data_IF_635835740308
#
_entry.id   IF_635835740308
#
_cell.length_a   1.000
_cell.length_b   1.000
_cell.length_c   1.000
_cell.angle_alpha   90.00
_cell.angle_beta   90.00
_cell.angle_gamma   90.00
#
_symmetry.space_group_name_H-M   'P 1'
#
loop_
_entity.id
_entity.type
_entity.pdbx_description
1 polymer ?
#
# COMPACT_ATOMS: atom_id res chain seq x y z
N UNK A 1 28.35 44.90 -8.45
CA UNK A 1 27.71 43.98 -8.17
C UNK A 1 26.69 43.67 -7.41
N UNK A 2 25.19 43.10 -7.99
CA UNK A 2 24.09 43.59 -7.21
C UNK A 2 23.75 42.26 -6.40
N UNK A 3 22.85 42.28 -5.44
CA UNK A 3 22.09 41.30 -4.75
C UNK A 3 21.59 40.74 -5.84
N UNK A 4 21.19 40.52 -6.74
CA UNK A 4 20.55 39.68 -7.82
C UNK A 4 21.20 38.72 -7.94
N UNK A 5 23.05 39.23 -8.77
CA UNK A 5 24.17 38.12 -8.81
C UNK A 5 24.31 36.58 -8.30
N UNK A 6 24.38 37.12 -6.82
CA UNK A 6 24.26 36.90 -5.35
C UNK A 6 23.08 35.42 -5.61
N UNK A 7 22.00 35.96 -6.02
CA UNK A 7 21.15 34.82 -5.44
C UNK A 7 20.88 33.37 -6.91
N UNK A 8 20.94 34.61 -7.72
CA UNK A 8 21.07 33.15 -8.94
C UNK A 8 21.74 32.29 -8.99
N UNK A 9 23.55 32.73 -8.07
CA UNK A 9 24.47 31.92 -8.49
C UNK A 9 24.19 31.09 -6.82
N UNK A 10 23.54 31.27 -6.36
CA UNK A 10 23.19 30.51 -5.14
C UNK A 10 21.72 29.12 -5.49
N UNK A 11 21.34 29.93 -6.46
CA UNK A 11 20.02 28.51 -7.02
C UNK A 11 20.52 28.35 -8.02
N UNK A 12 21.65 28.59 -8.41
CA UNK A 12 22.77 27.25 -9.33
C UNK A 12 24.19 26.51 -8.57
N UNK A 13 24.18 27.07 -7.04
CA UNK A 13 25.34 26.26 -6.41
C UNK A 13 24.60 25.14 -5.69
N UNK A 14 23.00 25.39 -5.98
CA UNK A 14 21.84 24.23 -5.51
C UNK A 14 21.71 23.12 -6.59
N UNK A 15 22.38 22.47 -6.63
CA UNK A 15 22.53 21.73 -7.86
C UNK A 15 20.89 20.71 -7.93
N UNK A 16 20.53 21.23 -8.96
CA UNK A 16 19.71 20.35 -9.66
C UNK A 16 19.91 18.96 -9.33
N UNK A 17 19.22 18.42 -8.42
CA UNK A 17 19.29 17.06 -8.43
C UNK A 17 18.66 16.44 -9.48
N UNK A 18 18.75 15.51 -10.80
CA UNK A 18 18.27 15.14 -11.99
C UNK A 18 17.58 14.22 -11.43
N UNK A 19 16.23 14.13 -11.81
CA UNK A 19 15.38 13.06 -11.89
C UNK A 19 14.40 13.13 -10.78
N UNK A 20 13.12 13.92 -10.53
CA UNK A 20 11.63 13.78 -9.99
C UNK A 20 10.99 13.67 -10.81
N UNK A 21 11.20 12.94 -11.83
CA UNK A 21 10.33 12.43 -12.78
C UNK A 21 10.12 10.89 -12.16
N UNK A 22 8.82 10.54 -11.72
CA UNK A 22 7.94 9.19 -10.76
C UNK A 22 8.35 8.45 -12.40
N UNK A 23 8.78 8.19 -13.74
CA UNK A 23 8.49 7.50 -14.14
C UNK A 23 9.28 6.35 -14.62
N UNK A 24 10.42 6.36 -13.69
CA UNK A 24 11.40 5.26 -13.58
C UNK A 24 10.49 4.34 -12.88
N UNK A 25 10.12 3.03 -13.44
CA UNK A 25 9.58 1.75 -12.94
C UNK A 25 10.93 1.43 -11.93
N UNK A 26 11.08 1.12 -10.82
CA UNK A 26 12.32 0.64 -9.86
C UNK A 26 12.32 -1.05 -10.09
N UNK A 27 13.85 -1.01 -10.74
CA UNK A 27 13.88 -2.82 -10.54
C UNK A 27 13.22 -3.54 -9.37
N UNK A 28 12.24 -4.99 -10.27
CA UNK A 28 12.15 -5.53 -9.04
C UNK A 28 12.39 -6.13 -7.52
N UNK A 29 13.62 -5.34 -7.62
CA UNK A 29 14.89 -5.81 -6.49
C UNK A 29 15.11 -4.27 -5.68
N UNK A 30 14.35 -3.05 -6.14
CA UNK A 30 14.66 -1.61 -5.39
C UNK A 30 13.60 -1.83 -4.48
N UNK A 31 13.97 -1.87 -3.22
CA UNK A 31 13.26 -1.39 -1.95
C UNK A 31 12.78 0.06 -2.10
N UNK A 32 11.72 0.91 -2.43
CA UNK A 32 11.15 2.07 -2.60
C UNK A 32 11.22 2.44 -0.79
N UNK A 33 12.38 2.63 -0.38
CA UNK A 33 12.18 3.31 0.54
C UNK A 33 11.58 4.81 0.77
N UNK A 34 10.08 5.06 1.61
CA UNK A 34 10.01 6.34 1.90
C UNK A 34 10.81 7.14 2.68
N UNK A 35 10.52 8.57 2.49
CA UNK A 35 11.32 9.54 3.10
C UNK A 35 11.07 10.24 4.53
N UNK A 36 12.46 10.34 5.25
CA UNK A 36 12.52 10.06 6.43
C UNK A 36 11.71 10.79 7.04
N UNK A 37 10.84 12.24 6.45
CA UNK A 37 9.95 13.18 6.95
C UNK A 37 8.34 12.60 7.17
N UNK A 38 8.52 11.49 6.44
CA UNK A 38 7.24 10.90 6.50
C UNK A 38 6.86 9.58 7.57
N UNK A 39 8.42 9.31 8.34
CA UNK A 39 8.19 8.16 9.36
C UNK A 39 8.52 9.47 10.85
N UNK A 40 8.14 10.52 10.46
CA UNK A 40 7.70 11.68 12.06
C UNK A 40 8.88 12.40 12.29
N UNK A 41 10.20 12.06 12.11
CA UNK A 41 11.31 12.72 12.25
C UNK A 41 11.87 12.66 13.71
N UNK A 42 12.49 13.96 14.42
CA UNK A 42 12.50 13.95 16.41
C UNK A 42 11.52 14.71 16.42
N UNK A 43 10.86 14.12 17.41
CA UNK A 43 9.89 15.20 17.91
C UNK A 43 8.36 14.69 17.46
N UNK A 44 8.09 13.63 16.97
CA UNK A 44 7.26 12.82 16.79
C UNK A 44 5.91 12.30 17.44
N UNK A 45 4.91 12.10 17.64
CA UNK A 45 3.88 10.99 18.54
C UNK A 45 4.47 9.67 18.21
N UNK A 46 4.78 9.37 17.82
CA UNK A 46 5.03 7.98 17.36
C UNK A 46 6.91 7.43 16.79
N UNK A 47 7.03 6.61 17.75
CA UNK A 47 8.21 5.94 16.96
C UNK A 47 8.31 4.50 16.20
N UNK A 48 8.08 4.83 15.02
CA UNK A 48 7.70 4.44 14.05
C UNK A 48 9.34 3.77 13.38
N UNK A 49 10.19 3.25 13.41
CA UNK A 49 11.50 2.95 12.96
C UNK A 49 11.67 1.38 11.90
N UNK A 50 12.55 1.86 11.13
CA UNK A 50 12.84 0.30 10.45
C UNK A 50 13.73 -0.68 11.45
N UNK A 51 12.98 -1.93 11.30
CA UNK A 51 13.39 -3.24 11.61
C UNK A 51 13.31 -2.99 13.21
N UNK A 52 11.88 -2.21 13.83
CA UNK A 52 11.55 -2.15 15.12
C UNK A 52 9.82 -3.07 14.76
N UNK A 53 10.12 -3.75 16.11
CA UNK A 53 8.44 -4.15 16.33
C UNK A 53 7.83 -3.20 16.97
N UNK A 54 6.45 -2.92 17.07
CA UNK A 54 5.66 -2.24 17.56
C UNK A 54 4.41 -3.10 18.27
N UNK A 55 3.70 -1.96 18.79
CA UNK A 55 2.79 -2.87 19.54
C UNK A 55 1.31 -2.54 18.77
N UNK A 56 0.52 -3.56 18.54
CA UNK A 56 -0.85 -3.55 18.09
C UNK A 56 -1.10 -1.99 18.01
N UNK A 57 -1.51 -1.28 16.72
CA UNK A 57 -1.95 0.11 17.05
C UNK A 57 -3.49 -0.24 15.59
N UNK A 58 -4.39 0.98 16.02
CA UNK A 58 -5.09 1.67 14.93
C UNK A 58 -4.25 2.94 14.05
N UNK A 59 -4.52 2.52 12.55
CA UNK A 59 -3.49 3.49 11.91
C UNK A 59 -3.96 4.12 10.49
N UNK A 60 -3.89 5.34 10.67
CA UNK A 60 -4.56 6.12 9.47
C UNK A 60 -3.71 7.01 8.52
N UNK A 61 -3.64 6.86 7.33
CA UNK A 61 -2.58 7.39 6.67
C UNK A 61 -3.17 7.71 5.10
N UNK A 62 -2.35 8.90 4.70
CA UNK A 62 -3.14 9.06 3.04
C UNK A 62 -2.35 7.84 2.39
N UNK A 63 -3.02 7.58 1.02
CA UNK A 63 -2.93 6.88 -0.10
C UNK A 63 -2.54 7.50 -1.24
N UNK A 64 -1.52 6.91 -2.08
CA UNK A 64 -1.88 7.23 -3.27
C UNK A 64 -2.16 6.07 -3.98
N UNK A 65 -3.05 5.76 -5.07
CA UNK A 65 -3.03 4.75 -5.70
C UNK A 65 -2.66 4.46 -7.13
N UNK A 66 -2.45 3.88 -7.93
CA UNK A 66 -2.11 4.01 -9.91
C UNK A 66 -3.11 3.01 -10.18
N UNK A 67 -3.85 3.02 -10.82
CA UNK A 67 -4.53 1.78 -11.32
C UNK A 67 -4.74 2.10 -12.75
N UNK A 68 -4.39 0.66 -13.45
CA UNK A 68 -4.33 0.63 -15.02
C UNK A 68 -5.83 0.05 -15.09
N UNK A 69 -6.80 0.38 -15.72
CA UNK A 69 -8.56 -0.53 -16.20
C UNK A 69 -8.27 -0.32 -17.31
N UNK A 70 -8.70 -1.64 -17.93
CA UNK A 70 -9.75 -1.79 -19.14
C UNK A 70 -11.07 -1.83 -19.21
N UNK A 71 -11.94 -1.38 -19.38
CA UNK A 71 -13.46 -1.40 -19.53
C UNK A 71 -14.09 -1.84 -20.67
N UNK A 72 -14.63 -2.91 -21.24
CA UNK A 72 -15.23 -2.94 -22.56
C UNK A 72 -16.23 -2.05 -22.83
N UNK A 73 -16.06 -1.53 -24.03
CA UNK A 73 -17.19 -0.59 -24.72
C UNK A 73 -16.69 0.96 -24.42
N UNK A 74 -16.02 1.07 -23.60
CA UNK A 74 -15.96 2.41 -22.85
C UNK A 74 -14.29 2.40 -23.14
N UNK A 75 -13.06 2.13 -23.25
CA UNK A 75 -11.38 2.06 -22.66
C UNK A 75 -10.64 1.56 -21.88
N UNK A 76 -9.26 1.85 -22.45
CA UNK A 76 -8.32 1.55 -21.56
C UNK A 76 -7.94 2.78 -20.86
N UNK A 77 -7.22 2.74 -20.04
CA UNK A 77 -6.81 3.95 -18.81
C UNK A 77 -5.99 4.35 -17.81
N UNK A 78 -5.45 5.05 -17.55
CA UNK A 78 -4.78 4.72 -15.74
C UNK A 78 -4.99 5.97 -15.01
N UNK A 79 -5.47 5.68 -13.90
CA UNK A 79 -6.10 6.43 -13.53
C UNK A 79 -5.11 7.14 -11.56
N UNK A 80 -4.30 7.96 -11.42
CA UNK A 80 -3.87 8.19 -10.48
C UNK A 80 -5.18 8.75 -8.79
N UNK A 81 -4.63 8.03 -8.41
CA UNK A 81 -6.27 8.40 -6.93
C UNK A 81 -5.41 8.60 -5.79
N UNK A 82 -6.01 9.28 -5.08
CA UNK A 82 -5.42 10.22 -3.64
C UNK A 82 -6.82 9.74 -2.66
N UNK A 83 -6.62 9.76 -1.71
CA UNK A 83 -7.18 10.07 -0.26
C UNK A 83 -6.90 8.67 0.72
N UNK A 84 -7.60 8.23 1.91
CA UNK A 84 -6.85 7.61 2.93
C UNK A 84 -7.32 6.31 2.80
N UNK A 85 -6.73 5.48 4.35
CA UNK A 85 -7.15 3.98 4.52
C UNK A 85 -6.44 4.05 5.63
N UNK A 86 -7.47 3.41 6.67
CA UNK A 86 -7.46 2.57 8.06
C UNK A 86 -7.17 1.32 7.87
N UNK A 87 -5.99 0.92 8.78
CA UNK A 87 -5.60 -0.79 9.18
C UNK A 87 -5.67 -0.81 10.73
N UNK A 88 -6.03 -1.80 11.02
CA UNK A 88 -5.58 -2.36 12.42
C UNK A 88 -4.61 -3.14 11.98
N UNK A 89 -4.02 -2.87 13.22
CA UNK A 89 -2.37 -3.81 12.77
C UNK A 89 -2.69 -4.41 14.30
N UNK A 90 -2.25 -6.24 14.26
CA UNK A 90 -2.48 -6.74 15.29
C UNK A 90 -0.93 -6.78 15.93
N UNK A 91 -1.23 -8.07 17.06
CA UNK A 91 0.18 -8.08 17.68
C UNK A 91 0.92 -9.24 16.62
N UNK A 92 2.77 -8.85 16.97
CA UNK A 92 3.45 -9.68 16.20
C UNK A 92 3.98 -10.80 16.82
N UNK A 93 3.69 -11.91 15.97
CA UNK A 93 4.13 -13.18 16.30
C UNK A 93 5.52 -14.27 15.82
N UNK A 94 5.78 -14.72 16.48
CA UNK A 94 7.13 -15.67 15.68
C UNK A 94 6.64 -17.33 15.74
N UNK A 95 7.37 -18.22 15.25
CA UNK A 95 6.50 -19.58 15.04
C UNK A 95 7.14 -19.92 16.35
N UNK A 96 6.67 -21.38 16.80
CA UNK A 96 6.80 -21.48 18.42
C UNK A 96 8.51 -21.93 18.18
N UNK A 97 8.48 -21.68 19.79
CA UNK A 97 10.21 -21.60 20.02
C UNK A 97 11.44 -20.96 19.05
N UNK A 98 10.53 -19.70 18.53
CA UNK A 98 11.81 -18.60 17.69
C UNK A 98 11.27 -17.65 18.49
N UNK A 99 12.40 -16.90 19.26
CA UNK A 99 12.63 -15.74 19.50
C UNK A 99 11.34 -14.58 18.86
N UNK A 100 10.89 -13.64 19.50
CA UNK A 100 9.94 -12.76 19.14
C UNK A 100 10.95 -11.50 18.76
N UNK A 101 11.44 -11.25 17.47
CA UNK A 101 12.44 -10.26 16.76
C UNK A 101 11.63 -9.94 15.72
N UNK A 102 12.49 -8.91 15.30
CA UNK A 102 11.53 -7.91 13.87
C UNK A 102 12.30 -9.00 12.96
N UNK A 103 13.23 -9.82 12.55
CA UNK A 103 13.65 -10.84 11.36
C UNK A 103 12.85 -11.94 11.40
N UNK A 104 12.16 -12.15 12.90
CA UNK A 104 11.83 -13.27 12.90
C UNK A 104 10.01 -13.50 12.85
N UNK A 105 9.57 -11.86 13.40
CA UNK A 105 8.19 -12.15 13.45
C UNK A 105 6.92 -11.90 12.52
N UNK A 106 6.40 -12.50 12.44
CA UNK A 106 5.12 -11.75 11.42
C UNK A 106 4.05 -11.55 12.09
N UNK A 107 4.01 -10.13 10.90
CA UNK A 107 2.52 -8.97 11.70
C UNK A 107 1.62 -8.94 10.54
N UNK A 108 0.65 -8.91 10.75
CA UNK A 108 -0.73 -8.87 10.44
C UNK A 108 -1.16 -7.75 11.04
N UNK A 109 -2.33 -7.51 9.78
CA UNK A 109 -3.17 -5.59 9.80
C UNK A 109 -4.34 -6.18 9.04
N UNK A 110 -5.43 -5.81 9.77
CA UNK A 110 -6.77 -5.89 9.19
C UNK A 110 -7.27 -4.80 8.58
N UNK A 111 -7.89 -5.05 7.05
CA UNK A 111 -7.81 -3.76 6.54
C UNK A 111 -9.35 -2.94 6.58
N UNK A 112 -9.62 -1.84 7.60
CA UNK A 112 -10.59 -1.42 7.74
C UNK A 112 -11.38 -0.36 6.59
N UNK A 113 -10.79 0.34 6.52
CA UNK A 113 -11.11 1.14 5.07
C UNK A 113 -9.85 1.65 4.18
N UNK A 114 -10.73 1.35 3.03
CA UNK A 114 -9.83 2.44 1.96
C UNK A 114 -10.38 3.15 1.33
N UNK A 115 -10.78 4.58 0.95
CA UNK A 115 -11.05 5.67 0.14
C UNK A 115 -10.18 6.40 -0.36
N UNK A 116 -10.07 6.10 -2.47
CA UNK A 116 -9.25 7.10 -2.69
C UNK A 116 -10.18 7.39 -4.01
N UNK A 117 -9.87 8.77 -4.32
CA UNK A 117 -10.60 9.23 -5.97
C UNK A 117 -9.47 9.78 -6.53
N UNK A 118 -9.68 9.43 -7.78
CA UNK A 118 -9.14 10.22 -9.22
C UNK A 118 -9.69 10.80 -10.24
N UNK A 119 -9.58 11.24 -11.06
CA UNK A 119 -10.01 11.36 -12.55
C UNK A 119 -9.60 10.33 -13.57
N UNK A 120 -10.30 10.14 -14.97
CA UNK A 120 -9.46 10.04 -16.09
C UNK A 120 -10.42 10.68 -17.20
N UNK A 121 -9.61 10.56 -18.35
CA UNK A 121 -10.39 11.48 -19.56
C UNK A 121 -11.52 10.52 -19.99
N UNK A 122 -10.89 9.21 -19.77
CA UNK A 122 -11.89 8.14 -20.38
C UNK A 122 -12.86 7.77 -19.35
N UNK A 123 -12.71 7.49 -18.12
CA UNK A 123 -13.95 7.28 -17.42
C UNK A 123 -14.60 8.08 -16.71
N UNK A 124 -14.12 9.60 -16.71
CA UNK A 124 -14.69 10.38 -15.40
C UNK A 124 -14.29 10.52 -14.30
N UNK A 125 -14.41 11.00 -13.30
CA UNK A 125 -14.63 10.19 -11.39
C UNK A 125 -14.45 9.10 -11.25
N UNK A 126 -13.19 8.32 -10.52
CA UNK A 126 -13.31 7.03 -10.40
C UNK A 126 -12.99 7.44 -8.79
N UNK A 127 -13.64 6.45 -8.41
CA UNK A 127 -13.61 5.77 -6.56
C UNK A 127 -13.22 4.75 -6.55
N UNK A 128 -12.31 4.63 -5.79
CA UNK A 128 -11.97 3.25 -5.25
C UNK A 128 -11.86 2.68 -3.48
N UNK A 129 -13.36 2.01 -2.94
CA UNK A 129 -13.13 1.21 -1.99
C UNK A 129 -12.64 -0.52 -1.88
N UNK A 130 -12.49 -0.51 -0.51
CA UNK A 130 -12.34 -2.19 -0.10
C UNK A 130 -13.87 -2.40 0.08
N UNK A 131 -13.78 -3.80 -0.17
CA UNK A 131 -15.35 -4.24 0.31
C UNK A 131 -15.15 -4.66 1.78
N UNK A 132 -15.95 -4.03 2.85
CA UNK A 132 -16.19 -4.26 4.07
C UNK A 132 -16.61 -5.53 4.88
N UNK A 133 -17.52 -5.64 4.06
CA UNK A 133 -18.25 -7.12 3.86
C UNK A 133 -16.74 -8.68 3.67
N UNK A 134 -15.52 -8.58 2.89
CA UNK A 134 -14.69 -9.23 2.91
C UNK A 134 -13.85 -9.30 4.00
N UNK A 135 -13.04 -10.20 3.89
CA UNK A 135 -11.56 -10.91 4.95
C UNK A 135 -10.64 -10.13 4.30
N UNK A 136 -10.65 -8.69 4.06
CA UNK A 136 -8.96 -7.63 4.04
C UNK A 136 -8.17 -7.86 4.88
N UNK A 137 -6.78 -7.91 4.59
CA UNK A 137 -5.67 -7.62 5.39
C UNK A 137 -4.22 -7.18 4.37
N UNK A 138 -3.68 -7.23 5.60
CA UNK A 138 -2.05 -7.48 5.14
C UNK A 138 -1.44 -8.30 6.01
N UNK A 139 -0.60 -9.36 5.27
CA UNK A 139 0.65 -9.70 5.99
C UNK A 139 1.81 -9.83 6.05
N UNK A 140 2.17 -9.42 7.13
CA UNK A 140 4.62 -9.12 6.98
C UNK A 140 5.23 -10.00 6.89
N UNK A 141 6.10 -11.12 6.44
CA UNK A 141 6.27 -12.24 6.83
C UNK A 141 7.56 -12.30 6.71
N UNK A 142 8.49 -13.24 7.55
CA UNK A 142 9.73 -13.29 7.52
C UNK A 142 10.55 -14.10 6.38
N UNK A 143 11.53 -13.15 5.55
CA UNK A 143 12.10 -13.74 4.07
C UNK A 143 13.73 -14.04 4.11
N UNK A 144 13.50 -15.58 3.60
CA UNK A 144 14.87 -16.09 3.91
C UNK A 144 15.12 -15.90 2.24
N UNK A 145 16.93 -15.84 2.41
CA UNK A 145 17.75 -14.94 1.60
C UNK A 145 18.04 -16.71 0.66
N UNK A 146 18.70 -16.59 -0.27
CA UNK A 146 18.90 -17.60 -1.04
C UNK A 146 20.01 -18.73 -0.44
N UNK A 147 20.25 -18.28 0.54
CA UNK A 147 21.27 -19.55 1.13
C UNK A 147 20.33 -19.71 3.03
N UNK A 148 19.13 -19.65 2.75
CA UNK A 148 18.41 -19.62 3.37
C UNK A 148 18.47 -19.09 5.16
N UNK A 149 19.45 -17.57 5.14
CA UNK A 149 19.43 -17.18 6.44
C UNK A 149 17.87 -15.91 6.17
N UNK A 150 17.48 -15.57 7.38
CA UNK A 150 16.69 -14.26 7.44
C UNK A 150 17.20 -13.50 6.81
N UNK A 151 16.69 -12.37 6.21
CA UNK A 151 16.96 -10.92 6.07
C UNK A 151 15.76 -10.51 6.74
N UNK A 152 16.46 -8.82 6.72
CA UNK A 152 15.81 -8.14 7.46
C UNK A 152 14.54 -7.23 6.67
N UNK A 153 14.89 -7.04 5.69
CA UNK A 153 13.62 -7.25 4.39
C UNK A 153 12.61 -7.90 4.61
N UNK A 154 11.25 -7.58 4.68
CA UNK A 154 10.07 -9.22 5.10
C UNK A 154 9.06 -8.62 3.87
N UNK A 155 8.67 -9.62 3.47
CA UNK A 155 7.82 -9.56 1.99
C UNK A 155 6.44 -9.03 2.23
N UNK A 156 5.84 -8.42 2.43
CA UNK A 156 5.00 -7.47 2.46
C UNK A 156 3.77 -7.97 1.75
N UNK A 157 2.32 -8.71 1.85
CA UNK A 157 1.15 -9.12 1.23
C UNK A 157 0.16 -8.61 1.41
N UNK A 158 -0.70 -7.68 0.54
CA UNK A 158 -1.94 -7.27 1.21
C UNK A 158 -3.44 -8.08 -0.16
N UNK A 159 -4.23 -7.98 0.74
CA UNK A 159 -5.00 -9.29 -0.02
C UNK A 159 -6.66 -8.21 0.47
N UNK A 160 -6.83 -7.55 -0.62
CA UNK A 160 -8.50 -6.87 -1.10
C UNK A 160 -9.09 -7.02 -2.12
N UNK A 161 -10.27 -6.85 -1.89
CA UNK A 161 -11.76 -6.94 -2.59
C UNK A 161 -12.03 -5.63 -3.11
N UNK A 162 -11.43 -5.28 -4.11
CA UNK A 162 -11.33 -3.69 -4.51
C UNK A 162 -13.05 -3.47 -5.38
N UNK A 163 -13.56 -2.16 -4.95
CA UNK A 163 -14.91 -1.83 -5.88
C UNK A 163 -14.44 -0.20 -6.52
N UNK A 164 -14.70 -0.27 -7.14
CA UNK A 164 -14.99 0.67 -8.32
C UNK A 164 -15.57 1.63 -8.78
N UNK A 165 -16.28 2.59 -8.54
CA UNK A 165 -17.51 3.36 -8.92
C UNK A 165 -16.79 4.51 -10.12
N UNK A 166 -17.31 3.74 -11.12
CA UNK A 166 -16.77 4.57 -12.39
C UNK A 166 -18.06 5.13 -13.24
N UNK A 167 -17.71 6.55 -13.10
CA UNK A 167 -18.58 7.62 -13.55
C UNK A 167 -19.21 7.77 -14.87
N UNK A 168 -18.56 7.03 -15.72
CA UNK A 168 -19.08 7.13 -17.01
C UNK A 168 -19.64 5.78 -17.63
N UNK A 169 -19.39 4.93 -16.19
CA UNK A 169 -20.20 3.65 -16.47
C UNK A 169 -21.42 3.46 -15.90
N UNK A 170 -21.52 4.97 -14.77
CA UNK A 170 -22.73 4.71 -14.10
C UNK A 170 -22.95 4.22 -12.95
N UNK A 171 -22.43 3.16 -13.03
CA UNK A 171 -22.04 1.54 -11.86
C UNK A 171 -21.04 1.35 -11.25
N UNK A 172 -21.30 0.96 -9.92
CA UNK A 172 -19.95 0.28 -9.34
C UNK A 172 -19.64 -1.19 -10.23
N UNK A 173 -18.03 -1.74 -10.19
CA UNK A 173 -17.09 -2.93 -10.74
C UNK A 173 -16.60 -3.38 -9.23
N UNK A 174 -16.27 -4.57 -9.57
CA UNK A 174 -15.81 -5.20 -8.54
C UNK A 174 -14.58 -6.45 -9.60
N UNK A 175 -13.70 -7.16 -8.33
CA UNK A 175 -13.22 -7.96 -8.35
C UNK A 175 -13.66 -9.74 -8.58
N UNK A 176 -15.38 -9.22 -8.02
CA UNK A 176 -16.23 -10.38 -7.73
C UNK A 176 -15.36 -11.12 -6.44
N UNK A 177 -15.25 -12.07 -6.13
CA UNK A 177 -14.54 -13.49 -5.04
C UNK A 177 -13.00 -13.63 -5.90
N UNK A 178 -12.70 -13.03 -6.47
CA UNK A 178 -11.03 -13.15 -6.58
C UNK A 178 -10.40 -11.92 -5.81
N UNK A 179 -9.42 -12.57 -4.80
CA UNK A 179 -8.46 -11.51 -3.97
C UNK A 179 -7.87 -10.92 -5.22
N UNK A 180 -7.50 -9.71 -4.69
CA UNK A 180 -6.52 -8.63 -5.56
C UNK A 180 -5.28 -8.65 -4.49
N UNK A 181 -4.00 -9.11 -4.69
CA UNK A 181 -2.88 -9.39 -3.98
C UNK A 181 -2.24 -8.46 -4.66
N UNK A 182 -1.46 -7.25 -3.20
CA UNK A 182 -0.85 -6.23 -3.59
C UNK A 182 0.54 -6.79 -2.48
N UNK A 183 2.27 -7.12 -3.62
CA UNK A 183 3.16 -7.23 -2.95
C UNK A 183 3.79 -6.32 -2.71
N UNK A 184 4.80 -6.50 -1.71
CA UNK A 184 6.22 -5.37 -1.88
C UNK A 184 7.06 -6.13 -0.59
N UNK A 185 7.96 -5.06 -0.44
CA UNK A 185 9.12 -5.52 0.35
C UNK A 185 9.68 -4.40 1.54
N UNK A 186 9.24 -4.65 2.30
CA UNK A 186 9.56 -3.57 3.83
C UNK A 186 10.09 -3.53 5.01
N UNK A 187 10.72 -2.72 5.64
CA UNK A 187 11.89 -2.77 6.08
C UNK A 187 11.46 -1.99 7.50
N UNK A 188 9.87 -1.81 7.70
CA UNK A 188 9.34 -0.92 8.92
C UNK A 188 7.94 -1.17 8.64
N UNK A 189 7.06 -1.45 9.88
CA UNK A 189 5.22 -1.29 9.93
C UNK A 189 5.08 -0.26 10.84
N UNK A 190 4.24 0.72 10.39
CA UNK A 190 3.72 0.52 9.42
C UNK A 190 4.34 1.05 8.00
N UNK A 191 4.43 0.24 6.84
CA UNK A 191 5.19 0.71 5.49
C UNK A 191 5.30 1.89 4.49
N UNK A 192 5.39 2.71 5.71
CA UNK A 192 5.16 4.51 5.24
C UNK A 192 6.43 4.66 4.14
N UNK A 193 5.70 4.99 2.74
CA UNK A 193 6.44 5.09 1.53
C UNK A 193 6.92 4.02 1.01
N UNK A 194 6.35 3.26 1.12
CA UNK A 194 6.78 1.75 0.47
C UNK A 194 5.21 2.07 -0.83
N UNK A 195 5.69 1.03 -1.47
CA UNK A 195 4.38 0.71 -2.69
C UNK A 195 4.65 -0.86 -2.94
N UNK A 196 3.07 -1.24 -3.06
CA UNK A 196 3.06 -2.39 -3.05
C UNK A 196 2.16 -2.32 -4.30
N UNK A 197 2.33 -3.65 -5.15
CA UNK A 197 1.87 -4.08 -6.69
C UNK A 197 1.45 -4.95 -7.02
N UNK A 198 0.33 -5.18 -7.88
CA UNK A 198 -0.49 -6.23 -8.54
C UNK A 198 0.76 -6.99 -9.37
N UNK A 199 0.90 -8.52 -9.10
CA UNK A 199 1.36 -9.43 -10.20
C UNK A 199 0.81 -9.64 -11.51
N UNK A 200 -0.63 -9.95 -11.25
CA UNK A 200 -1.19 -10.05 -11.99
C UNK A 200 -2.33 -9.45 -12.35
N UNK A 201 -3.40 -9.61 -14.06
CA UNK A 201 -4.52 -9.37 -14.27
C UNK A 201 -5.60 -9.80 -13.32
N UNK A 202 -6.56 -9.15 -13.54
CA UNK A 202 -7.75 -9.27 -12.68
C UNK A 202 -9.68 -9.01 -13.14
N UNK A 203 -10.04 -10.25 -13.75
CA UNK A 203 -11.30 -9.62 -14.05
C UNK A 203 -12.47 -9.05 -13.33
N UNK A 204 -12.94 -8.12 -14.08
CA UNK A 204 -13.80 -7.11 -13.40
C UNK A 204 -15.27 -7.02 -13.76
N UNK A 205 -16.11 -6.91 -13.06
CA UNK A 205 -17.47 -7.85 -13.04
C UNK A 205 -18.14 -6.42 -12.59
N UNK A 206 -19.63 -6.25 -12.96
CA UNK A 206 -20.63 -5.60 -12.18
C UNK A 206 -21.67 -5.91 -11.24
N UNK A 207 -21.99 -5.37 -10.87
CA UNK A 207 -23.18 -5.29 -9.89
C UNK A 207 -24.45 -6.84 -10.06
N UNK A 208 -24.57 -7.31 -11.71
CA UNK A 208 -25.06 -8.81 -11.64
C UNK A 208 -24.03 -9.70 -12.10
N UNK A 209 -23.00 -9.67 -11.70
CA UNK A 209 -21.80 -10.58 -12.08
C UNK A 209 -21.26 -10.74 -13.27
N UNK A 210 -21.78 -9.64 -14.30
CA UNK A 210 -21.59 -10.04 -15.58
C UNK A 210 -19.78 -9.55 -16.09
N UNK A 211 -19.04 -10.13 -16.94
CA UNK A 211 -17.68 -9.32 -17.15
C UNK A 211 -17.90 -8.29 -18.04
N UNK A 212 -16.80 -6.97 -17.43
CA UNK A 212 -17.27 -5.36 -17.59
C UNK A 212 -15.89 -5.05 -18.18
N UNK A 213 -14.48 -5.62 -18.08
CA UNK A 213 -12.73 -5.27 -18.02
C UNK A 213 -12.36 -6.21 -17.41
N UNK A 214 -11.10 -6.30 -17.13
CA UNK A 214 -10.22 -5.96 -16.33
C UNK A 214 -9.37 -4.50 -15.58
N UNK A 215 -9.11 -5.34 -14.13
CA UNK A 215 -7.68 -4.17 -13.65
C UNK A 215 -6.49 -5.21 -14.34
N UNK A 216 -6.01 -4.20 -15.04
CA UNK A 216 -4.43 -5.02 -15.64
C UNK A 216 -3.40 -4.62 -14.80
N UNK A 217 -3.63 -3.54 -13.79
CA UNK A 217 -2.37 -3.30 -12.84
C UNK A 217 -2.82 -2.30 -11.42
N UNK A 218 -2.52 -2.64 -10.47
CA UNK A 218 -2.47 -1.53 -9.74
C UNK A 218 -1.50 -1.49 -8.87
N UNK A 219 -0.81 0.02 -8.31
CA UNK A 219 0.06 0.17 -7.44
C UNK A 219 -0.54 0.53 -5.92
N UNK A 220 -0.63 0.78 -4.82
CA UNK A 220 -0.72 1.01 -3.72
C UNK A 220 0.45 1.54 -2.64
N UNK A 221 0.90 2.74 -2.72
CA UNK A 221 1.53 3.69 -2.25
C UNK A 221 1.20 4.02 -0.46
N UNK A 222 1.63 3.82 0.53
CA UNK A 222 1.16 4.06 2.30
C UNK A 222 1.86 5.21 2.08
N UNK A 223 1.21 6.49 1.70
CA UNK A 223 1.84 8.05 1.92
C UNK A 223 1.78 8.31 3.88
N UNK A 224 1.71 10.03 4.27
CA UNK A 224 1.96 10.14 5.65
C UNK A 224 0.83 9.18 6.42
N UNK A 225 1.58 9.18 7.57
CA UNK A 225 0.57 8.56 8.52
C UNK A 225 0.07 9.50 9.77
N UNK A 226 -1.03 9.45 9.40
CA UNK A 226 -2.11 10.76 10.21
C UNK A 226 -2.26 10.72 11.97
N UNK A 227 -2.58 9.11 11.82
CA UNK A 227 -2.74 8.90 13.13
C UNK A 227 -2.60 7.58 13.78
N UNK A 228 -2.09 7.37 14.86
CA UNK A 228 -1.26 5.99 15.67
C UNK A 228 -1.94 5.69 16.81
N UNK A 229 -2.83 4.77 16.89
CA UNK A 229 -3.26 4.55 18.19
C UNK A 229 -3.06 3.14 18.98
N UNK A 230 -2.16 3.07 20.09
CA UNK A 230 -2.13 1.86 20.22
C UNK A 230 -3.56 1.50 20.62
N UNK A 231 -3.40 -0.08 21.01
CA UNK A 231 -4.89 -0.66 21.20
C UNK A 231 -4.17 -1.99 21.83
N UNK A 232 -5.33 -2.49 23.16
CA UNK A 232 -5.09 -3.31 23.31
C UNK A 232 -5.38 -4.59 22.23
N UNK A 233 -4.50 -5.86 22.44
CA UNK A 233 -4.15 -6.67 21.86
C UNK A 233 -6.08 -7.38 21.19
N UNK A 234 -6.04 -7.43 19.90
CA UNK A 234 -7.38 -7.49 19.30
C UNK A 234 -7.22 -9.06 18.65
N UNK A 235 -8.06 -10.33 18.65
CA UNK A 235 -8.73 -11.93 18.11
C UNK A 235 -8.40 -11.29 16.86
N UNK A 236 -7.72 -12.03 15.73
CA UNK A 236 -8.32 -12.10 14.24
C UNK A 236 -9.18 -13.30 14.34
N UNK A 237 -10.24 -12.68 13.16
CA UNK A 237 -11.26 -13.61 13.15
C UNK A 237 -10.95 -14.82 12.56
N UNK A 238 -11.70 -16.26 12.43
CA UNK A 238 -11.17 -17.21 11.77
C UNK A 238 -11.63 -16.68 10.16
N UNK A 239 -12.11 -15.89 9.93
CA UNK A 239 -12.08 -15.67 8.33
C UNK A 239 -10.89 -14.87 7.76
N UNK A 240 -10.84 -13.83 8.75
CA UNK A 240 -9.38 -13.35 8.28
C UNK A 240 -7.90 -13.89 8.34
N UNK A 241 -7.73 -14.79 9.14
CA UNK A 241 -6.91 -16.06 9.58
C UNK A 241 -6.88 -16.53 8.37
N UNK A 242 -7.81 -16.84 7.68
CA UNK A 242 -8.15 -17.88 6.67
C UNK A 242 -6.96 -17.21 5.29
N UNK A 243 -7.12 -16.08 5.16
CA UNK A 243 -6.50 -14.84 3.94
C UNK A 243 -5.29 -14.47 4.92
N UNK A 244 -5.39 -14.18 6.28
CA UNK A 244 -3.84 -14.03 6.85
C UNK A 244 -3.11 -14.52 6.92
N UNK A 245 -3.28 -15.96 7.46
CA UNK A 245 -2.16 -16.66 7.91
C UNK A 245 -2.32 -18.28 7.24
N UNK A 246 -2.96 -18.98 5.91
CA UNK A 246 -2.75 -19.88 5.01
C UNK A 246 -2.21 -19.38 4.15
N UNK A 247 -0.85 -19.73 3.75
CA UNK A 247 0.23 -19.65 2.70
C UNK A 247 0.46 -20.69 2.23
#
# INVERSE_FOLDING_TARGET
MSESENIIRRVMERGIGVGSDGSQSPSPDAVVKGHESAWGGPGNLYPIRPYTLTPPALEAFTVRERIHVLVDGLGEDIVDLHGMAIYRRHDPFAADGVELEWATSTITAQFLTLQVTGHSDVFGQVKVSNTPAKPEGARVRPTPSRDGTLMPIKDCVTDIYPQFEIEQLGQVVHTGDRVVRLESRIAMVPPIGDVSRTSARYPLYDSEDRPVGELVAADIEIGALLHHIPISSVTISPALAEVLLKA
#
